data_IF_932164227067
#
_entry.id   IF_932164227067
#
_cell.length_a   1.000
_cell.length_b   1.000
_cell.length_c   1.000
_cell.angle_alpha   90.00
_cell.angle_beta   90.00
_cell.angle_gamma   90.00
#
_symmetry.space_group_name_H-M   'P 1'
#
loop_
_entity.id
_entity.type
_entity.pdbx_description
1 polymer ?
#
# COMPACT_ATOMS: atom_id res chain seq x y z
N UNK A 1 6.69 28.81 1.98
CA UNK A 1 6.85 28.45 3.28
C UNK A 1 7.84 27.39 2.78
N UNK A 2 8.70 27.38 3.99
CA UNK A 2 10.14 26.48 3.84
C UNK A 2 9.92 25.63 4.59
N UNK A 3 9.28 24.26 4.40
CA UNK A 3 9.44 23.28 4.93
C UNK A 3 10.80 22.45 5.56
N UNK A 4 11.95 22.92 6.77
CA UNK A 4 12.89 22.29 6.50
C UNK A 4 12.79 21.10 7.98
N UNK A 5 12.46 20.06 7.12
CA UNK A 5 12.23 18.52 8.00
C UNK A 5 13.66 18.33 8.62
N UNK A 6 13.80 18.58 10.16
CA UNK A 6 14.94 18.50 10.94
C UNK A 6 14.42 16.47 11.30
N UNK A 7 15.71 15.94 11.42
CA UNK A 7 15.63 14.91 11.84
C UNK A 7 15.57 14.73 13.24
N UNK A 8 14.07 13.99 13.41
CA UNK A 8 13.08 13.87 14.54
C UNK A 8 11.73 14.03 14.68
N UNK A 9 11.68 15.07 13.11
CA UNK A 9 10.17 15.32 13.54
C UNK A 9 9.18 14.42 12.85
N UNK A 10 8.06 14.31 12.98
CA UNK A 10 6.90 13.36 12.97
C UNK A 10 5.95 13.72 11.61
N UNK A 11 6.33 13.14 10.21
CA UNK A 11 5.00 13.10 9.05
C UNK A 11 3.86 13.39 8.87
N UNK A 12 3.33 14.79 9.00
CA UNK A 12 2.00 15.27 8.77
C UNK A 12 1.31 14.75 7.48
N UNK A 13 -0.02 14.55 8.18
CA UNK A 13 -0.92 13.98 6.92
C UNK A 13 -0.68 14.57 5.18
N UNK A 14 -0.58 15.96 5.39
CA UNK A 14 -0.19 17.13 4.26
C UNK A 14 1.09 16.57 3.42
N UNK A 15 1.72 16.54 3.90
CA UNK A 15 3.32 15.45 4.01
C UNK A 15 3.01 14.45 2.97
N UNK A 16 2.47 13.44 3.60
CA UNK A 16 1.56 11.92 2.69
C UNK A 16 1.38 12.09 2.03
N UNK A 17 0.00 13.33 1.72
CA UNK A 17 -0.69 13.70 0.52
C UNK A 17 0.33 13.90 -0.71
N UNK A 18 1.45 15.16 -0.25
CA UNK A 18 2.27 15.19 -1.25
C UNK A 18 3.14 14.28 -1.36
N UNK A 19 3.81 13.61 -0.90
CA UNK A 19 4.21 12.57 -0.81
C UNK A 19 3.45 11.47 -2.25
N UNK A 20 2.55 10.98 -1.63
CA UNK A 20 1.43 10.73 -2.93
C UNK A 20 0.89 10.97 -3.97
N UNK A 21 1.11 12.31 -4.23
CA UNK A 21 0.80 12.84 -5.64
C UNK A 21 2.00 12.84 -6.39
N UNK A 22 3.53 13.24 -5.72
CA UNK A 22 4.78 12.92 -6.28
C UNK A 22 4.54 11.55 -6.86
N UNK A 23 4.52 10.50 -6.02
CA UNK A 23 4.53 9.44 -6.39
C UNK A 23 3.48 8.67 -7.74
N UNK A 24 2.09 9.47 -7.71
CA UNK A 24 1.23 8.82 -8.43
C UNK A 24 1.62 9.71 -9.96
N UNK A 25 2.27 11.04 -9.90
CA UNK A 25 2.98 12.09 -10.64
C UNK A 25 4.11 11.26 -11.65
N UNK A 26 5.00 10.33 -10.47
CA UNK A 26 6.04 9.91 -11.19
C UNK A 26 5.60 8.32 -12.23
N UNK A 27 4.46 7.54 -12.10
CA UNK A 27 3.61 6.33 -12.85
C UNK A 27 3.57 6.83 -13.72
N UNK A 28 2.89 8.57 -13.84
CA UNK A 28 2.91 8.60 -15.65
C UNK A 28 3.79 9.06 -16.37
N UNK A 29 5.34 9.54 -15.57
CA UNK A 29 6.13 10.10 -16.16
C UNK A 29 7.39 9.22 -15.96
N UNK A 30 7.53 7.94 -15.73
CA UNK A 30 8.60 7.42 -15.68
C UNK A 30 9.74 8.00 -16.17
N UNK A 31 10.78 8.39 -14.76
CA UNK A 31 12.14 8.59 -15.26
C UNK A 31 13.15 7.36 -15.00
N UNK A 32 13.99 6.97 -15.24
CA UNK A 32 15.20 5.81 -14.73
C UNK A 32 15.39 5.60 -13.36
N UNK A 33 15.68 7.14 -13.44
CA UNK A 33 16.31 7.44 -11.65
C UNK A 33 15.57 8.22 -11.21
N UNK A 34 15.16 8.25 -9.99
CA UNK A 34 14.09 8.90 -9.40
C UNK A 34 14.64 10.08 -8.88
N UNK A 35 16.00 10.67 -9.10
CA UNK A 35 16.06 11.74 -8.65
C UNK A 35 16.13 12.60 -9.94
N UNK A 36 16.44 11.84 -10.56
CA UNK A 36 15.95 12.91 -12.15
C UNK A 36 14.50 14.02 -12.22
N UNK A 37 14.07 13.61 -11.00
CA UNK A 37 12.28 14.12 -11.38
C UNK A 37 12.38 15.49 -10.48
N UNK A 38 13.49 15.69 -9.89
CA UNK A 38 14.21 17.11 -9.76
C UNK A 38 15.34 17.70 -10.01
N UNK A 39 15.77 17.32 -11.35
CA UNK A 39 16.94 17.75 -12.36
C UNK A 39 16.79 19.16 -12.54
N UNK A 40 17.42 19.89 -13.18
CA UNK A 40 17.42 21.21 -13.75
C UNK A 40 17.51 21.03 -15.49
N UNK A 41 17.15 19.77 -15.80
CA UNK A 41 16.88 19.48 -17.01
C UNK A 41 15.83 19.91 -17.49
N UNK A 42 14.99 20.32 -18.71
CA UNK A 42 14.03 20.65 -19.01
C UNK A 42 13.45 19.51 -19.55
N UNK A 43 13.94 18.35 -20.35
CA UNK A 43 13.64 16.90 -20.31
C UNK A 43 12.98 16.11 -19.38
N UNK A 44 13.78 16.05 -18.28
CA UNK A 44 13.80 15.20 -16.90
C UNK A 44 12.96 15.63 -16.16
N UNK A 45 12.87 17.38 -16.05
CA UNK A 45 12.38 17.71 -14.50
C UNK A 45 10.78 17.62 -15.31
N UNK A 46 10.06 17.60 -13.92
CA UNK A 46 8.78 18.05 -13.69
C UNK A 46 8.94 19.19 -12.84
N UNK A 47 7.94 20.12 -13.42
CA UNK A 47 8.05 21.61 -12.20
C UNK A 47 6.84 21.55 -11.06
N UNK A 48 6.04 20.83 -11.54
CA UNK A 48 4.94 20.39 -10.23
C UNK A 48 5.56 19.56 -9.43
N UNK A 49 6.58 18.58 -9.52
CA UNK A 49 7.05 17.54 -8.48
C UNK A 49 8.26 18.88 -7.82
N UNK A 50 8.43 19.38 -8.31
CA UNK A 50 10.02 20.55 -7.80
C UNK A 50 9.18 21.39 -6.83
N UNK A 51 8.21 21.96 -7.28
CA UNK A 51 7.25 22.51 -6.39
C UNK A 51 6.22 22.06 -5.19
N UNK A 52 5.98 20.99 -5.78
CA UNK A 52 5.08 20.36 -4.71
C UNK A 52 6.20 19.98 -2.96
N UNK A 53 7.29 19.37 -3.79
CA UNK A 53 8.50 18.96 -2.40
C UNK A 53 9.58 18.72 -3.06
N UNK A 54 10.77 19.56 -2.19
CA UNK A 54 12.01 19.45 -2.50
C UNK A 54 12.38 18.31 -2.81
N UNK A 55 12.95 17.44 -3.45
CA UNK A 55 14.08 16.70 -3.67
C UNK A 55 14.34 15.96 -2.25
N UNK A 56 15.15 16.81 -1.63
CA UNK A 56 16.08 15.34 -0.04
C UNK A 56 14.70 15.52 0.81
N UNK A 57 13.86 16.06 0.87
CA UNK A 57 13.07 16.20 2.13
C UNK A 57 12.11 14.82 1.79
N UNK A 58 11.65 15.26 0.15
CA UNK A 58 10.95 13.91 -0.75
C UNK A 58 11.96 12.54 0.04
N UNK A 59 13.21 12.13 -0.36
CA UNK A 59 13.88 11.33 -0.14
C UNK A 59 14.03 10.76 1.33
N UNK A 60 14.14 12.09 1.94
CA UNK A 60 14.11 11.63 3.61
C UNK A 60 12.72 11.03 4.36
N UNK A 61 11.19 11.36 3.70
CA UNK A 61 10.26 10.84 3.73
C UNK A 61 10.32 9.30 3.32
N UNK A 62 10.71 9.04 1.79
CA UNK A 62 10.81 7.98 1.57
C UNK A 62 11.46 7.06 2.74
N UNK A 63 12.79 7.20 2.50
CA UNK A 63 13.66 6.04 3.51
C UNK A 63 13.20 5.79 4.88
N UNK A 64 12.23 7.35 4.95
CA UNK A 64 11.88 6.85 6.67
C UNK A 64 10.83 6.23 6.61
N UNK A 65 10.25 5.98 5.56
CA UNK A 65 8.19 5.26 5.48
C UNK A 65 8.35 3.67 6.55
N UNK A 66 7.90 3.80 7.46
CA UNK A 66 7.32 2.79 7.94
C UNK A 66 5.39 2.54 8.17
N UNK A 67 5.71 1.01 8.28
CA UNK A 67 4.27 0.69 8.39
C UNK A 67 3.86 0.10 9.37
N UNK A 68 4.70 -0.23 10.52
CA UNK A 68 4.80 -1.05 11.70
C UNK A 68 5.23 -0.24 12.73
N UNK A 69 5.20 -0.09 13.94
CA UNK A 69 5.86 0.33 15.57
C UNK A 69 6.77 -0.45 15.44
N UNK A 70 7.95 -0.37 15.82
CA UNK A 70 9.29 -0.77 16.12
C UNK A 70 9.42 -1.40 17.51
N UNK A 71 8.51 0.15 18.08
CA UNK A 71 8.56 -0.13 19.90
C UNK A 71 7.51 -0.93 20.47
N UNK A 72 7.07 -1.42 19.59
CA UNK A 72 5.37 -2.70 20.07
C UNK A 72 5.40 -3.70 18.61
N UNK A 73 6.32 -4.66 18.71
CA UNK A 73 6.24 -5.90 17.75
C UNK A 73 5.36 -6.56 18.25
N UNK A 74 3.73 -6.82 17.35
CA UNK A 74 2.61 -7.24 17.24
C UNK A 74 1.70 -7.13 18.50
N UNK A 75 1.35 -5.59 18.59
CA UNK A 75 -0.21 -6.11 19.89
C UNK A 75 -1.16 -6.44 18.22
N UNK A 76 -1.79 -7.78 18.78
CA UNK A 76 -3.03 -8.35 18.19
C UNK A 76 -4.10 -7.21 17.95
N UNK A 77 -4.31 -6.87 16.77
CA UNK A 77 -5.18 -6.44 16.03
C UNK A 77 -6.72 -6.55 16.60
N UNK A 78 -6.70 -6.06 17.49
CA UNK A 78 -8.45 -6.50 18.25
C UNK A 78 -9.14 -5.71 16.91
N UNK A 79 -9.79 -6.27 16.32
CA UNK A 79 -10.86 -6.49 15.35
C UNK A 79 -12.14 -5.67 16.17
N UNK A 80 -12.19 -3.81 16.08
CA UNK A 80 -13.35 -3.74 16.39
C UNK A 80 -14.24 -3.63 15.02
N UNK A 81 -15.15 -4.20 15.17
CA UNK A 81 -16.13 -4.38 14.06
C UNK A 81 -16.58 -2.87 14.09
N UNK A 82 -16.80 -2.48 13.00
CA UNK A 82 -18.10 -0.73 12.93
C UNK A 82 -19.27 -1.10 13.03
N UNK A 83 -19.89 -0.44 13.87
CA UNK A 83 -21.37 -0.31 14.34
C UNK A 83 -22.17 -0.10 12.76
N UNK A 84 -22.80 -1.30 12.70
CA UNK A 84 -23.64 -1.94 11.49
C UNK A 84 -24.82 -0.68 11.33
N UNK A 85 -24.58 -0.23 10.45
CA UNK A 85 -26.18 0.20 9.60
C UNK A 85 -26.79 -0.93 9.07
N UNK A 86 -28.04 -0.62 9.18
CA UNK A 86 -28.63 -2.36 8.89
C UNK A 86 -29.41 -1.87 7.13
N UNK A 87 -28.14 -2.72 6.36
CA UNK A 87 -28.41 -3.02 5.12
C UNK A 87 -28.53 -4.78 4.94
N UNK A 88 -29.50 -5.36 5.68
CA UNK A 88 -29.46 -6.84 5.71
C UNK A 88 -29.82 -7.41 4.56
N UNK A 89 -28.62 -8.25 3.79
CA UNK A 89 -28.94 -8.95 3.27
C UNK A 89 -27.76 -9.88 2.45
N UNK A 90 -26.05 -9.65 2.97
CA UNK A 90 -25.04 -10.70 2.57
C UNK A 90 -24.63 -10.44 4.38
N UNK A 91 -24.76 -10.39 5.16
CA UNK A 91 -23.60 -9.98 6.34
C UNK A 91 -23.42 -11.70 6.77
N UNK A 92 -24.48 -12.70 7.06
CA UNK A 92 -23.82 -13.71 8.04
C UNK A 92 -22.70 -14.89 6.83
N UNK A 93 -23.03 -14.59 5.39
CA UNK A 93 -21.97 -15.37 4.53
C UNK A 93 -20.95 -14.77 4.57
N UNK A 94 -20.67 -13.36 4.42
CA UNK A 94 -19.33 -12.64 5.12
C UNK A 94 -18.93 -12.82 5.86
N UNK A 95 -19.60 -13.08 7.19
CA UNK A 95 -18.81 -12.84 8.18
C UNK A 95 -18.59 -14.43 8.58
N UNK A 96 -19.34 -15.42 8.48
CA UNK A 96 -18.52 -16.67 8.02
C UNK A 96 -17.45 -16.99 6.93
N UNK A 97 -17.07 -16.76 6.40
CA UNK A 97 -15.53 -16.05 5.45
C UNK A 97 -14.88 -15.27 5.97
N UNK A 98 -15.25 -14.83 6.48
CA UNK A 98 -14.12 -13.37 7.44
C UNK A 98 -13.55 -14.27 8.54
N UNK A 99 -14.37 -15.34 9.12
CA UNK A 99 -13.91 -16.06 10.35
C UNK A 99 -13.48 -16.94 9.66
N UNK A 100 -13.41 -17.80 8.73
CA UNK A 100 -12.64 -19.23 8.02
C UNK A 100 -11.23 -18.32 7.40
N UNK A 101 -11.30 -17.04 6.63
CA UNK A 101 -10.02 -16.35 6.99
C UNK A 101 -9.02 -16.31 7.91
N UNK A 102 -9.95 -15.87 9.28
CA UNK A 102 -9.20 -15.74 10.66
C UNK A 102 -8.02 -16.73 11.06
N UNK A 103 -8.80 -18.38 10.85
CA UNK A 103 -8.58 -19.41 11.02
C UNK A 103 -7.33 -19.89 10.24
N UNK A 104 -7.28 -19.59 8.72
CA UNK A 104 -6.09 -19.35 8.21
C UNK A 104 -4.78 -18.84 8.60
N UNK A 105 -5.02 -18.24 8.94
CA UNK A 105 -3.92 -17.12 9.32
C UNK A 105 -3.63 -17.60 10.31
N UNK A 106 -4.54 -18.29 11.26
CA UNK A 106 -3.70 -18.76 13.06
C UNK A 106 -2.35 -19.75 13.01
N UNK A 107 -3.72 -21.11 11.49
CA UNK A 107 -3.03 -22.18 11.27
C UNK A 107 -1.64 -22.23 10.24
N UNK A 108 -1.40 -21.14 9.74
CA UNK A 108 -0.59 -21.19 8.98
C UNK A 108 0.49 -19.88 9.47
N UNK A 109 1.66 -19.99 9.93
CA UNK A 109 2.90 -19.26 10.71
C UNK A 109 2.89 -18.08 9.51
N UNK A 110 2.61 -17.00 10.14
CA UNK A 110 2.77 -15.51 8.93
C UNK A 110 4.11 -15.56 8.93
N UNK A 111 4.70 -15.48 7.78
CA UNK A 111 5.96 -14.84 7.72
C UNK A 111 6.31 -13.48 8.49
N UNK A 112 7.45 -13.60 9.54
CA UNK A 112 7.69 -12.40 10.35
C UNK A 112 7.55 -10.92 9.96
N UNK A 113 8.26 -11.32 8.47
CA UNK A 113 8.59 -9.84 7.48
C UNK A 113 7.12 -9.52 6.74
N UNK A 114 6.03 -10.56 6.88
CA UNK A 114 4.48 -9.96 6.52
C UNK A 114 3.64 -9.32 7.12
N UNK A 115 4.28 -9.36 9.02
CA UNK A 115 3.60 -9.02 9.97
C UNK A 115 4.06 -7.14 10.05
N UNK A 116 5.06 -6.81 9.64
CA UNK A 116 5.22 -5.50 9.77
C UNK A 116 4.39 -4.48 8.77
N UNK A 117 3.47 -5.41 7.94
CA UNK A 117 2.83 -4.45 6.94
C UNK A 117 1.48 -5.37 6.95
N UNK A 118 0.99 -6.29 7.95
CA UNK A 118 -0.16 -6.77 8.08
C UNK A 118 -1.24 -6.02 8.02
N UNK A 119 -1.03 -4.92 9.06
CA UNK A 119 -1.57 -4.22 9.37
C UNK A 119 -2.33 -3.23 8.65
N UNK A 120 -1.47 -2.52 7.75
CA UNK A 120 -2.24 -1.61 6.24
C UNK A 120 -2.70 -2.71 5.52
N UNK A 121 -2.13 -3.86 4.85
CA UNK A 121 -2.56 -5.21 3.94
C UNK A 121 -4.12 -5.37 4.15
N UNK A 122 -4.72 -5.64 5.64
CA UNK A 122 -5.52 -5.50 6.14
C UNK A 122 -6.78 -4.75 5.66
N UNK A 123 -6.34 -3.17 6.48
CA UNK A 123 -7.04 -2.07 6.18
C UNK A 123 -7.31 -1.96 4.39
N UNK A 124 -6.31 -2.04 3.40
CA UNK A 124 -6.70 -2.16 1.83
C UNK A 124 -7.44 -3.37 1.43
N UNK A 125 -7.41 -4.22 2.23
CA UNK A 125 -8.13 -5.13 2.10
C UNK A 125 -9.84 -5.25 2.06
N UNK A 126 -9.85 -4.56 3.53
CA UNK A 126 -11.19 -4.25 4.08
C UNK A 126 -12.03 -2.85 2.74
N UNK A 127 -10.86 -1.88 2.75
CA UNK A 127 -11.36 -0.99 1.57
C UNK A 127 -11.77 -1.68 0.61
N UNK A 128 -11.25 -3.04 -0.50
CA UNK A 128 -11.21 -3.17 -1.32
C UNK A 128 -12.48 -3.70 -1.52
N UNK A 129 -12.61 -5.04 -0.57
CA UNK A 129 -13.79 -5.61 -0.12
C UNK A 129 -15.00 -4.67 -0.37
N UNK A 130 -15.07 -3.50 -0.21
CA UNK A 130 -16.45 -2.57 0.33
C UNK A 130 -16.50 -1.58 -1.43
N UNK A 131 -15.25 -1.47 -1.70
CA UNK A 131 -15.36 -0.53 -2.77
C UNK A 131 -15.80 -1.96 -4.43
N UNK A 132 -15.69 -2.59 -4.03
CA UNK A 132 -15.93 -4.31 -5.10
C UNK A 132 -17.00 -4.88 -4.95
N UNK A 133 -17.93 -4.96 -3.23
CA UNK A 133 -19.25 -5.04 -3.42
C UNK A 133 -19.94 -3.49 -3.66
N UNK A 134 -19.59 -2.42 -3.85
CA UNK A 134 -20.53 -1.18 -4.43
C UNK A 134 -20.50 -1.03 -5.41
N UNK A 135 -19.40 -1.64 -6.75
CA UNK A 135 -19.37 -1.40 -7.65
C UNK A 135 -19.38 -2.22 -8.69
N UNK A 136 -20.30 -3.36 -8.06
CA UNK A 136 -20.25 -4.90 -9.02
C UNK A 136 -21.71 -5.13 -9.35
N UNK A 137 -22.32 -5.09 -10.85
CA UNK A 137 -23.94 -5.12 -10.66
C UNK A 137 -24.32 -6.64 -10.89
N UNK A 138 -25.07 -6.69 -9.81
CA UNK A 138 -25.53 -7.81 -8.87
C UNK A 138 -26.80 -8.90 -10.45
N UNK A 139 -26.54 -8.17 -11.74
CA UNK A 139 -27.41 -8.70 -12.29
C UNK A 139 -26.92 -9.77 -13.54
N UNK A 140 -26.03 -9.93 -13.26
CA UNK A 140 -25.03 -10.82 -14.73
C UNK A 140 -24.14 -12.04 -14.11
N UNK A 141 -24.02 -12.97 -14.59
CA UNK A 141 -23.50 -14.06 -14.82
C UNK A 141 -22.00 -13.73 -14.49
N UNK A 142 -21.23 -13.35 -13.22
CA UNK A 142 -19.86 -13.44 -13.44
C UNK A 142 -19.06 -14.48 -13.71
N UNK A 143 -17.97 -13.87 -14.76
CA UNK A 143 -17.07 -15.15 -15.02
C UNK A 143 -15.78 -15.12 -14.22
N UNK A 144 -14.82 -15.36 -13.41
CA UNK A 144 -13.86 -15.13 -12.72
C UNK A 144 -12.94 -15.29 -13.33
N UNK A 145 -11.41 -14.54 -13.77
CA UNK A 145 -10.33 -15.62 -13.93
C UNK A 145 -9.31 -15.21 -12.54
N UNK A 146 -8.74 -15.92 -12.51
CA UNK A 146 -7.91 -15.89 -11.40
C UNK A 146 -6.37 -16.11 -11.58
N UNK A 147 -5.43 -15.36 -11.73
CA UNK A 147 -4.26 -15.25 -11.89
C UNK A 147 -3.47 -15.05 -10.92
N UNK A 148 -1.63 -14.94 -11.50
CA UNK A 148 -1.18 -14.23 -10.41
C UNK A 148 0.10 -13.37 -10.81
N UNK A 149 0.05 -12.19 -10.28
CA UNK A 149 0.94 -10.99 -10.09
C UNK A 149 2.10 -10.80 -9.76
N UNK A 150 3.11 -10.96 -10.01
CA UNK A 150 4.26 -10.57 -10.20
C UNK A 150 4.59 -9.21 -9.55
N UNK A 151 5.41 -8.43 -8.20
CA UNK A 151 6.30 -7.41 -8.00
C UNK A 151 7.56 -8.11 -7.97
N UNK A 152 8.25 -7.30 -8.95
CA UNK A 152 9.93 -6.94 -9.11
C UNK A 152 10.40 -6.58 -8.49
N UNK A 153 11.27 -7.19 -7.49
CA UNK A 153 12.13 -6.67 -6.44
C UNK A 153 13.32 -6.89 -6.47
N UNK A 154 14.77 -5.90 -6.54
CA UNK A 154 16.08 -7.13 -6.31
C UNK A 154 17.00 -6.84 -4.89
N UNK A 155 15.91 -6.09 -3.78
CA UNK A 155 16.40 -6.52 -2.53
C UNK A 155 16.70 -7.62 -1.88
N UNK A 156 16.76 -8.15 -0.73
CA UNK A 156 16.73 -9.16 0.13
C UNK A 156 15.76 -9.37 0.70
N UNK A 157 14.61 -10.03 -0.12
CA UNK A 157 13.24 -10.55 0.80
C UNK A 157 13.04 -11.91 0.83
N UNK A 158 12.55 -12.51 2.26
CA UNK A 158 12.31 -14.07 1.99
C UNK A 158 11.65 -14.61 1.51
N UNK A 159 10.92 -14.51 1.19
CA UNK A 159 9.45 -15.04 0.40
C UNK A 159 9.63 -14.52 -1.40
N UNK A 160 10.90 -13.98 -1.37
CA UNK A 160 11.43 -13.70 -3.23
C UNK A 160 11.41 -14.92 -4.00
N UNK A 161 10.09 -15.32 -4.90
CA UNK A 161 10.07 -16.34 -5.94
C UNK A 161 11.13 -15.98 -7.34
N UNK A 162 11.62 -16.34 -7.54
CA UNK A 162 12.44 -16.66 -9.16
C UNK A 162 11.39 -17.20 -10.01
N UNK A 163 10.73 -16.48 -11.16
CA UNK A 163 9.98 -17.07 -11.98
C UNK A 163 10.58 -17.00 -13.09
N UNK A 164 11.27 -17.61 -14.23
CA UNK A 164 11.90 -17.47 -15.34
C UNK A 164 10.69 -16.93 -16.62
N UNK A 165 9.66 -17.63 -16.40
CA UNK A 165 8.59 -17.12 -17.52
C UNK A 165 7.85 -15.94 -17.50
N UNK A 166 8.04 -15.16 -15.81
CA UNK A 166 7.30 -13.94 -16.35
C UNK A 166 8.59 -12.71 -16.51
N UNK A 167 8.73 -11.77 -17.21
CA UNK A 167 9.59 -10.45 -17.08
C UNK A 167 10.11 -10.50 -16.17
N UNK A 168 11.60 -9.75 -16.24
CA UNK A 168 12.24 -9.43 -15.18
C UNK A 168 12.56 -7.95 -15.64
N UNK A 169 12.22 -7.12 -14.99
CA UNK A 169 12.63 -5.43 -15.49
C UNK A 169 13.80 -5.75 -15.38
#
# INVERSE_FOLDING_TARGET
MVYRYGAGENMSLDELYCMLSIILTMCIHPNKDIQDHWSNSGLLCNPFIKETLPRNQFLQLWYNLRFCDHRNPVSEVQETIPDKEDDGYESEKFEAYLKDSTNYEKEHNIDPALKRVQSLSNELIKLWKIAFARNIPTSKKFRFTIDESLLFFNGRVIFKVFNPMKPAE
#
